data_IF_525685256488
#
_entry.id   IF_525685256488
#
_cell.length_a   1.000
_cell.length_b   1.000
_cell.length_c   1.000
_cell.angle_alpha   90.00
_cell.angle_beta   90.00
_cell.angle_gamma   90.00
#
_symmetry.space_group_name_H-M   'P 1'
#
loop_
_entity.id
_entity.type
_entity.pdbx_description
1 polymer ?
#
# COMPACT_ATOMS: atom_id res chain seq x y z
N UNK A 1 7.73 -3.70 -17.92
CA UNK A 1 6.96 -3.85 -18.32
C UNK A 1 7.15 -3.93 -20.41
N UNK A 2 5.81 -4.20 -20.39
CA UNK A 2 6.08 -4.85 -22.11
C UNK A 2 5.05 -3.93 -22.54
N UNK A 3 4.44 -3.49 -23.96
CA UNK A 3 3.16 -3.26 -24.80
C UNK A 3 2.82 -4.63 -25.22
N UNK A 4 3.24 -5.50 -25.58
CA UNK A 4 3.47 -6.75 -27.11
C UNK A 4 3.67 -7.82 -26.32
N UNK A 5 3.14 -8.70 -26.68
CA UNK A 5 3.79 -10.22 -25.85
C UNK A 5 5.17 -10.21 -26.10
N UNK A 6 5.05 -10.02 -27.91
CA UNK A 6 6.81 -10.34 -28.59
C UNK A 6 7.77 -9.38 -28.06
N UNK A 7 6.92 -8.43 -27.59
CA UNK A 7 8.40 -7.34 -27.05
C UNK A 7 8.99 -7.93 -25.52
N UNK A 8 7.88 -8.50 -24.71
CA UNK A 8 7.62 -9.33 -22.92
C UNK A 8 9.13 -10.59 -22.93
N UNK A 9 8.23 -11.10 -24.55
CA UNK A 9 9.40 -12.10 -24.47
C UNK A 9 10.86 -11.80 -25.06
N UNK A 10 11.15 -11.07 -25.63
CA UNK A 10 11.97 -10.75 -26.28
C UNK A 10 13.34 -10.01 -24.64
N UNK A 11 12.41 -8.93 -23.90
CA UNK A 11 13.07 -8.89 -22.66
C UNK A 11 13.30 -9.99 -21.52
N UNK A 12 12.39 -10.93 -21.53
CA UNK A 12 12.62 -12.02 -20.64
C UNK A 12 14.07 -12.97 -21.02
N UNK A 13 13.99 -13.24 -22.48
CA UNK A 13 15.61 -13.87 -22.94
C UNK A 13 16.17 -12.83 -23.05
N UNK A 14 16.59 -11.45 -22.73
CA UNK A 14 17.88 -10.68 -22.10
C UNK A 14 17.89 -10.79 -20.78
N UNK A 15 17.13 -11.21 -20.26
CA UNK A 15 17.31 -11.28 -18.76
C UNK A 15 17.86 -12.55 -17.88
N UNK A 16 17.34 -13.72 -19.09
CA UNK A 16 17.66 -15.17 -19.15
C UNK A 16 18.92 -14.80 -19.06
N UNK A 17 19.78 -14.30 -20.38
CA UNK A 17 21.32 -14.36 -21.09
C UNK A 17 21.89 -13.65 -19.67
N UNK A 18 21.43 -12.65 -19.45
CA UNK A 18 22.76 -11.71 -18.36
C UNK A 18 22.39 -12.91 -17.07
N UNK A 19 21.26 -13.04 -16.33
CA UNK A 19 21.03 -13.97 -15.39
C UNK A 19 22.03 -15.13 -16.02
N UNK A 20 22.36 -16.18 -17.02
CA UNK A 20 23.39 -16.95 -16.76
C UNK A 20 24.83 -17.10 -16.67
N UNK A 21 25.09 -15.52 -17.25
CA UNK A 21 26.81 -15.21 -17.30
C UNK A 21 27.05 -14.80 -15.98
N UNK A 22 26.07 -14.66 -14.85
CA UNK A 22 26.07 -14.44 -13.63
C UNK A 22 25.69 -15.69 -12.55
N UNK A 23 25.89 -16.79 -13.57
CA UNK A 23 25.70 -18.00 -12.80
C UNK A 23 23.98 -18.42 -12.17
N UNK A 24 23.38 -17.51 -12.80
CA UNK A 24 21.92 -17.64 -11.91
C UNK A 24 20.94 -18.23 -13.01
N UNK A 25 19.67 -18.94 -12.78
CA UNK A 25 19.08 -19.64 -13.81
C UNK A 25 17.63 -18.92 -13.31
N UNK A 26 16.87 -18.79 -14.48
CA UNK A 26 15.60 -18.55 -14.30
C UNK A 26 14.46 -19.35 -13.76
N UNK A 27 13.85 -19.64 -12.84
CA UNK A 27 12.95 -20.39 -12.49
C UNK A 27 11.47 -20.03 -13.06
N UNK A 28 11.39 -21.07 -14.23
CA UNK A 28 10.02 -20.89 -14.93
C UNK A 28 9.01 -20.92 -14.26
N UNK A 29 8.86 -21.95 -13.46
CA UNK A 29 8.10 -22.71 -13.01
C UNK A 29 7.18 -21.51 -11.58
N UNK A 30 8.50 -20.79 -10.85
CA UNK A 30 7.96 -19.55 -10.27
C UNK A 30 7.46 -18.49 -10.83
N UNK A 31 7.96 -18.17 -12.17
CA UNK A 31 7.92 -16.43 -13.14
C UNK A 31 5.94 -17.04 -13.20
N UNK A 32 5.36 -15.44 -13.21
CA UNK A 32 4.50 -15.43 -13.34
C UNK A 32 4.13 -14.00 -14.61
N UNK A 33 3.23 -14.08 -15.18
CA UNK A 33 2.67 -13.54 -16.03
C UNK A 33 1.54 -12.81 -16.12
N UNK A 34 1.38 -11.35 -16.08
CA UNK A 34 0.06 -10.62 -15.86
C UNK A 34 -0.01 -9.84 -16.80
N UNK A 35 -1.32 -9.54 -17.53
CA UNK A 35 -1.52 -8.99 -19.02
C UNK A 35 -2.52 -8.24 -18.13
N UNK A 36 -3.40 -7.16 -18.61
CA UNK A 36 -4.11 -6.16 -18.62
C UNK A 36 -5.69 -6.74 -20.14
N UNK A 37 -4.95 -7.46 -20.70
CA UNK A 37 -6.28 -8.42 -21.62
C UNK A 37 -6.28 -9.70 -21.49
N UNK A 38 -6.80 -10.26 -22.23
CA UNK A 38 -6.98 -12.21 -22.55
C UNK A 38 -5.26 -12.07 -23.22
N UNK A 39 -5.02 -12.77 -22.37
CA UNK A 39 -3.49 -13.74 -22.83
C UNK A 39 -4.15 -15.33 -22.85
N UNK A 40 -3.82 -16.27 -24.15
CA UNK A 40 -4.31 -17.30 -24.39
C UNK A 40 -3.50 -18.53 -23.68
N UNK A 41 -2.30 -18.25 -23.73
CA UNK A 41 -1.33 -19.14 -23.39
C UNK A 41 0.30 -18.43 -23.51
N UNK A 42 1.23 -19.13 -22.36
CA UNK A 42 2.44 -18.17 -23.07
C UNK A 42 3.29 -19.22 -22.17
N UNK A 43 4.46 -19.30 -23.63
CA UNK A 43 5.35 -20.16 -23.42
C UNK A 43 6.59 -19.54 -23.64
N UNK A 44 7.81 -20.33 -22.69
CA UNK A 44 9.13 -19.87 -22.83
C UNK A 44 9.37 -20.83 -22.60
N UNK A 45 10.88 -21.48 -23.42
CA UNK A 45 11.23 -23.04 -23.79
C UNK A 45 10.29 -23.86 -23.52
N UNK A 46 9.64 -24.05 -23.96
CA UNK A 46 8.72 -24.96 -24.19
C UNK A 46 7.97 -25.39 -22.60
N UNK A 47 7.98 -24.62 -21.71
CA UNK A 47 7.06 -25.02 -20.87
C UNK A 47 6.17 -23.61 -20.90
N UNK A 48 5.38 -23.95 -20.48
CA UNK A 48 3.64 -23.27 -19.97
C UNK A 48 3.78 -22.31 -18.90
N UNK A 49 4.07 -21.01 -18.79
CA UNK A 49 3.88 -19.49 -17.83
C UNK A 49 2.56 -19.42 -17.41
N UNK A 50 2.17 -20.05 -16.11
CA UNK A 50 1.12 -19.93 -15.38
C UNK A 50 1.21 -17.84 -16.03
N UNK A 51 -0.17 -17.90 -15.91
CA UNK A 51 -1.11 -16.21 -16.31
C UNK A 51 -2.04 -16.26 -15.11
N UNK A 52 -1.55 -15.07 -14.17
CA UNK A 52 -2.16 -14.44 -13.02
C UNK A 52 -3.16 -13.13 -13.39
N UNK A 53 -4.46 -13.14 -11.82
CA UNK A 53 -5.07 -11.87 -12.17
C UNK A 53 -4.39 -10.78 -11.43
N UNK A 54 -3.34 -11.28 -10.30
CA UNK A 54 -2.97 -10.51 -9.12
C UNK A 54 -1.84 -11.68 -9.03
N UNK A 55 -0.87 -10.87 -8.00
CA UNK A 55 0.75 -11.38 -7.62
C UNK A 55 0.91 -10.54 -6.47
N UNK A 56 1.75 -11.00 -5.30
CA UNK A 56 2.68 -10.01 -4.27
C UNK A 56 3.82 -9.91 -4.64
N UNK A 57 4.26 -8.64 -4.88
CA UNK A 57 5.57 -8.05 -4.90
C UNK A 57 5.95 -7.45 -3.90
N UNK A 58 7.05 -7.48 -3.11
CA UNK A 58 7.38 -6.57 -1.90
C UNK A 58 5.97 -6.66 -1.19
N UNK A 59 5.47 -7.68 -0.70
CA UNK A 59 4.29 -7.35 -0.07
C UNK A 59 3.11 -6.74 -0.39
N UNK A 60 3.05 -5.96 -1.32
CA UNK A 60 2.09 -5.36 -2.02
C UNK A 60 1.26 -6.30 -3.11
N UNK A 61 -0.11 -6.62 -3.03
CA UNK A 61 -0.83 -7.15 -4.37
C UNK A 61 -1.10 -6.33 -5.05
N UNK A 62 -0.51 -6.25 -6.68
CA UNK A 62 -0.87 -5.77 -7.90
C UNK A 62 -1.83 -6.65 -8.73
N UNK A 63 -2.98 -6.17 -9.22
CA UNK A 63 -3.79 -7.11 -10.00
C UNK A 63 -3.65 -6.23 -11.02
N UNK A 64 -4.36 -6.97 -12.00
CA UNK A 64 -4.50 -6.67 -13.99
C UNK A 64 -5.10 -5.33 -14.24
N UNK A 65 -5.63 -5.24 -13.24
CA UNK A 65 -7.23 -3.79 -13.31
C UNK A 65 -6.60 -3.06 -12.90
N UNK A 66 -5.31 -2.67 -12.16
CA UNK A 66 -4.89 -1.66 -11.17
C UNK A 66 -5.43 -1.27 -10.08
N UNK A 67 -6.49 -1.99 -9.25
CA UNK A 67 -7.69 -2.00 -8.43
C UNK A 67 -6.91 -2.33 -7.19
N UNK A 68 -6.32 -1.47 -6.63
CA UNK A 68 -6.03 -1.27 -5.32
C UNK A 68 -6.93 -1.24 -4.04
N UNK A 69 -8.34 -1.47 -4.39
CA UNK A 69 -8.85 -0.83 -3.69
C UNK A 69 -9.24 -2.46 -2.18
N UNK A 70 -8.60 -3.44 -2.64
CA UNK A 70 -7.90 -4.26 -1.68
C UNK A 70 -7.33 -4.34 -0.89
N UNK A 71 -5.90 -3.74 -1.66
CA UNK A 71 -5.01 -3.63 -0.72
C UNK A 71 -5.32 -2.66 0.64
N UNK A 72 -5.76 -1.32 0.16
CA UNK A 72 -5.68 -0.27 0.86
C UNK A 72 -7.10 -1.23 2.06
N UNK A 73 -7.73 -1.59 1.81
CA UNK A 73 -9.11 -2.21 3.08
C UNK A 73 -7.78 -2.75 3.88
N UNK A 74 -6.76 -3.66 3.25
CA UNK A 74 -6.18 -4.47 3.93
C UNK A 74 -5.37 -4.02 4.86
N UNK A 75 -4.28 -3.10 4.35
CA UNK A 75 -3.52 -2.25 5.40
C UNK A 75 -4.43 -1.32 6.18
N UNK A 76 -5.70 -0.65 6.00
CA UNK A 76 -6.15 -0.27 6.84
C UNK A 76 -6.68 -0.89 8.11
N UNK A 77 -7.19 -2.17 7.62
CA UNK A 77 -7.82 -3.54 8.93
C UNK A 77 -6.03 -3.48 9.63
N UNK A 78 -5.11 -3.86 8.73
CA UNK A 78 -3.69 -3.46 9.89
C UNK A 78 -3.46 -2.56 10.80
N UNK A 79 -3.44 -1.47 10.14
CA UNK A 79 -3.48 -0.09 10.55
C UNK A 79 -4.63 -0.10 12.34
N UNK A 80 -5.89 -0.64 12.37
CA UNK A 80 -6.28 -0.75 12.93
C UNK A 80 -5.76 -1.88 14.29
N UNK A 81 -5.74 -2.68 13.82
CA UNK A 81 -5.33 -3.98 15.03
C UNK A 81 -3.70 -3.45 15.41
N UNK A 82 -3.28 -2.34 14.84
CA UNK A 82 -1.95 -1.99 15.53
C UNK A 82 -1.97 -0.78 16.08
N UNK A 83 -3.18 -0.05 16.26
CA UNK A 83 -3.91 0.92 17.10
C UNK A 83 -4.26 0.74 18.15
N UNK A 84 -5.01 -0.54 18.03
CA UNK A 84 -5.75 -1.36 19.15
C UNK A 84 -4.35 -1.94 19.98
N UNK A 85 -3.43 -2.22 19.68
CA UNK A 85 -2.49 -2.44 20.39
C UNK A 85 -1.49 -1.84 21.40
N UNK A 86 -1.62 -0.60 20.54
CA UNK A 86 -1.24 0.43 21.56
C UNK A 86 -2.20 1.06 22.45
N UNK A 87 -3.56 0.30 22.80
CA UNK A 87 -4.31 0.84 23.30
C UNK A 87 -4.43 1.14 25.08
N UNK A 88 -3.10 0.40 25.72
CA UNK A 88 -2.47 0.82 27.08
C UNK A 88 -1.84 1.74 27.10
N UNK A 89 -1.14 2.60 25.91
CA UNK A 89 0.12 3.65 26.12
C UNK A 89 -1.03 4.85 25.99
N UNK A 90 -2.12 4.55 24.39
CA UNK A 90 -2.99 6.28 24.18
C UNK A 90 -4.24 6.17 25.46
N UNK A 91 -3.99 5.10 26.53
CA UNK A 91 -4.79 5.04 27.70
C UNK A 91 -3.98 5.69 29.19
N UNK A 92 -2.89 5.71 28.82
CA UNK A 92 -2.15 6.17 29.87
C UNK A 92 -2.14 7.91 30.46
N UNK A 93 -2.64 7.97 31.38
CA UNK A 93 -2.32 9.26 31.69
C UNK A 93 -1.23 10.06 31.49
N UNK A 94 0.21 9.02 32.04
CA UNK A 94 1.79 10.10 32.21
C UNK A 94 1.99 9.72 30.99
N UNK A 95 1.69 9.68 29.51
CA UNK A 95 1.91 9.68 27.94
C UNK A 95 0.86 10.94 28.11
N UNK A 96 1.71 12.31 27.27
CA UNK A 96 1.23 13.54 26.92
C UNK A 96 0.22 13.42 25.23
N UNK A 97 -0.41 13.77 24.99
CA UNK A 97 -1.34 14.04 23.90
C UNK A 97 -0.43 13.76 23.03
N UNK A 98 0.84 15.07 23.09
CA UNK A 98 1.88 14.77 21.92
C UNK A 98 2.86 13.97 21.65
N UNK A 99 2.92 13.37 22.42
CA UNK A 99 3.64 12.29 22.30
C UNK A 99 2.47 10.30 21.62
N UNK A 100 1.69 10.51 21.81
CA UNK A 100 0.88 9.73 21.35
C UNK A 100 0.34 10.44 19.91
N UNK A 101 0.44 11.62 19.40
CA UNK A 101 0.09 11.37 18.03
C UNK A 101 1.35 11.08 17.34
N UNK A 102 2.40 11.70 17.79
CA UNK A 102 3.81 11.02 17.27
C UNK A 102 4.10 9.37 17.15
N UNK A 103 3.45 8.63 18.41
CA UNK A 103 3.52 7.09 18.30
C UNK A 103 2.48 7.15 16.94
N UNK A 104 1.17 7.47 16.92
CA UNK A 104 0.49 6.66 15.88
C UNK A 104 0.95 7.02 14.44
N UNK A 105 1.30 8.42 14.50
CA UNK A 105 2.22 8.84 12.98
C UNK A 105 3.26 7.87 12.83
N UNK A 106 4.24 7.43 14.04
CA UNK A 106 5.16 6.60 13.71
C UNK A 106 5.18 5.18 13.97
N UNK A 107 4.05 4.54 13.89
CA UNK A 107 4.04 3.08 14.10
C UNK A 107 2.14 2.59 13.53
N UNK A 108 1.51 3.62 13.24
CA UNK A 108 0.37 3.08 12.36
C UNK A 108 0.40 3.60 10.96
N UNK A 109 0.63 4.71 10.87
CA UNK A 109 0.43 5.29 9.62
C UNK A 109 1.30 4.65 8.47
N UNK A 110 2.79 4.40 8.85
CA UNK A 110 3.72 3.40 8.17
C UNK A 110 3.00 2.44 7.46
N UNK A 111 2.59 1.73 8.32
CA UNK A 111 1.58 0.21 7.78
C UNK A 111 0.70 0.74 7.05
N UNK A 112 -0.46 1.56 7.22
CA UNK A 112 -1.07 1.77 6.01
C UNK A 112 -0.66 2.58 5.09
N UNK A 113 0.22 3.37 5.15
CA UNK A 113 0.94 3.96 3.75
C UNK A 113 1.68 3.08 3.11
N UNK A 114 2.51 1.42 3.20
CA UNK A 114 3.14 0.77 2.85
C UNK A 114 3.00 0.44 1.37
N UNK A 115 3.60 0.23 0.69
CA UNK A 115 3.32 0.37 -1.01
C UNK A 115 2.44 1.38 -1.56
N UNK A 116 1.95 1.91 -0.93
CA UNK A 116 1.05 3.46 -1.79
C UNK A 116 1.70 4.41 -2.83
N UNK A 117 2.86 4.33 -3.37
CA UNK A 117 3.38 4.72 -4.09
C UNK A 117 2.60 3.72 -5.71
N UNK A 118 2.60 2.79 -5.35
CA UNK A 118 1.79 2.50 -6.68
C UNK A 118 0.29 2.20 -6.82
N UNK A 119 -0.57 2.84 -5.54
CA UNK A 119 -1.71 3.31 -5.51
C UNK A 119 -2.32 3.99 -6.53
N UNK A 120 -3.54 3.59 -7.57
CA UNK A 120 -4.30 4.31 -7.86
C UNK A 120 -5.48 4.69 -7.04
N UNK A 121 -5.58 5.72 -6.66
CA UNK A 121 -6.29 5.82 -5.33
C UNK A 121 -7.81 6.15 -6.19
N UNK A 122 -8.57 6.07 -6.15
CA UNK A 122 -10.12 6.66 -6.26
C UNK A 122 -11.05 7.40 -5.41
N UNK A 123 -11.85 7.93 -5.61
CA UNK A 123 -12.85 8.97 -4.57
C UNK A 123 -13.42 8.13 -2.98
N UNK A 124 -13.53 6.87 -3.28
CA UNK A 124 -13.94 6.10 -2.68
C UNK A 124 -12.73 5.45 -1.61
N UNK A 125 -11.33 5.61 -2.33
CA UNK A 125 -10.67 5.12 -0.83
C UNK A 125 -10.27 6.28 -0.30
N UNK A 126 -9.99 7.69 -0.73
CA UNK A 126 -9.68 8.73 -0.29
C UNK A 126 -10.90 9.66 1.24
N UNK A 127 -11.94 8.11 0.81
CA UNK A 127 -13.12 8.57 1.93
C UNK A 127 -12.66 7.51 3.08
N UNK A 128 -11.92 6.59 2.66
CA UNK A 128 -11.77 5.15 3.68
C UNK A 128 -10.40 5.77 4.31
N UNK A 129 -9.52 6.39 3.65
CA UNK A 129 -8.33 6.64 4.14
C UNK A 129 -8.63 8.00 5.32
N UNK A 130 -9.62 8.82 5.06
CA UNK A 130 -9.78 10.06 5.83
C UNK A 130 -10.83 9.71 7.07
N UNK A 131 -11.84 8.31 6.80
CA UNK A 131 -12.62 7.94 7.76
C UNK A 131 -11.78 7.16 9.00
N UNK A 132 -10.43 6.61 8.65
CA UNK A 132 -9.59 5.94 9.45
C UNK A 132 -8.88 6.68 10.38
N UNK A 133 -8.27 8.02 9.83
CA UNK A 133 -7.69 8.79 10.29
C UNK A 133 -8.59 9.71 10.99
N UNK A 134 -9.74 9.91 11.63
CA UNK A 134 -10.40 10.13 12.14
C UNK A 134 -11.07 9.36 13.31
N UNK A 135 -10.93 7.97 13.19
CA UNK A 135 -11.27 7.33 13.75
C UNK A 135 -9.75 7.26 14.78
N UNK A 136 -8.71 7.05 14.19
CA UNK A 136 -7.43 7.47 15.04
C UNK A 136 -7.35 8.33 16.05
N UNK A 137 -7.69 9.48 15.62
CA UNK A 137 -7.58 10.43 15.97
C UNK A 137 -8.92 11.03 17.36
N UNK A 138 -10.02 10.09 17.13
CA UNK A 138 -11.10 9.79 18.18
C UNK A 138 -10.75 8.98 19.26
N UNK A 139 -9.68 7.76 18.75
CA UNK A 139 -9.26 6.49 19.51
C UNK A 139 -8.32 7.20 20.52
N UNK A 140 -7.25 8.28 19.97
CA UNK A 140 -6.46 8.33 20.93
C UNK A 140 -6.86 9.96 22.07
N UNK A 141 -8.16 10.66 21.35
CA UNK A 141 -8.77 11.60 22.06
C UNK A 141 -9.76 11.29 23.04
N UNK A 142 -10.10 10.00 22.79
CA UNK A 142 -10.92 9.05 23.56
C UNK A 142 -12.48 9.84 23.32
N UNK A 143 -12.92 10.21 21.84
CA UNK A 143 -13.56 10.50 22.11
C UNK A 143 -14.59 9.51 21.16
N UNK A 144 -15.87 9.13 21.68
CA UNK A 144 -16.84 8.44 21.18
C UNK A 144 -17.22 8.93 20.25
N UNK A 145 -17.71 7.81 19.06
CA UNK A 145 -18.14 8.47 17.57
C UNK A 145 -19.62 8.73 18.35
N UNK A 146 -20.58 8.46 19.42
CA UNK A 146 -21.65 8.69 19.74
C UNK A 146 -21.57 10.79 19.88
N UNK A 147 -20.56 10.90 20.86
CA UNK A 147 -20.19 12.30 20.99
C UNK A 147 -20.81 13.36 20.03
N UNK A 148 -21.01 14.26 20.00
CA UNK A 148 -21.60 15.16 19.45
C UNK A 148 -20.41 16.04 18.79
N UNK A 149 -19.54 15.84 18.69
CA UNK A 149 -17.98 16.65 18.57
C UNK A 149 -17.93 16.54 16.97
N UNK A 150 -17.62 17.64 16.70
CA UNK A 150 -17.65 17.62 14.44
C UNK A 150 -16.38 16.85 14.55
N UNK A 151 -15.77 16.73 13.13
CA UNK A 151 -14.89 16.35 12.77
C UNK A 151 -13.74 17.31 12.72
N UNK A 152 -13.92 18.34 12.55
CA UNK A 152 -13.25 19.64 12.28
C UNK A 152 -12.84 19.80 13.66
N UNK A 153 -13.37 19.91 14.73
CA UNK A 153 -13.08 19.66 16.41
C UNK A 153 -11.60 18.82 16.55
N UNK A 154 -11.75 18.36 16.07
CA UNK A 154 -10.92 16.69 16.62
C UNK A 154 -10.22 16.89 15.80
N UNK A 155 -9.58 17.33 14.37
CA UNK A 155 -9.00 17.95 13.43
C UNK A 155 -7.93 19.00 14.23
N UNK A 156 -8.59 20.00 14.50
CA UNK A 156 -7.91 21.18 14.81
C UNK A 156 -7.41 21.06 16.49
N UNK A 157 -7.81 20.09 17.30
CA UNK A 157 -7.58 19.75 18.60
C UNK A 157 -6.20 19.28 18.66
N UNK A 158 -5.99 18.35 17.40
CA UNK A 158 -4.41 17.09 16.83
C UNK A 158 -3.82 18.34 16.13
N UNK A 159 -4.41 19.10 15.43
CA UNK A 159 -3.72 19.99 14.67
C UNK A 159 -2.28 19.25 13.48
N UNK A 160 -3.10 18.36 12.56
CA UNK A 160 -1.74 17.41 12.26
C UNK A 160 -1.35 18.26 11.50
N UNK A 161 -0.01 18.25 11.09
CA UNK A 161 1.20 18.97 9.93
C UNK A 161 0.57 18.81 8.57
N UNK A 162 0.05 17.34 8.76
CA UNK A 162 -0.19 16.56 7.36
C UNK A 162 -1.40 15.42 7.02
N UNK A 163 -2.08 15.92 6.60
CA UNK A 163 -3.31 14.61 7.08
C UNK A 163 -2.55 13.00 6.32
N UNK A 164 -3.16 11.70 6.67
CA UNK A 164 -2.72 10.98 6.29
C UNK A 164 -2.72 10.67 4.85
N UNK A 165 -3.69 11.46 4.19
CA UNK A 165 -3.70 11.16 2.88
C UNK A 165 -2.38 12.31 2.01
N UNK A 166 -2.71 13.53 2.56
CA UNK A 166 -1.12 14.65 2.32
C UNK A 166 0.06 13.72 2.45
N UNK A 167 0.19 13.20 3.45
CA UNK A 167 1.11 12.07 3.27
C UNK A 167 1.75 10.90 2.57
N UNK A 168 0.23 10.38 2.04
CA UNK A 168 0.25 9.43 0.87
C UNK A 168 0.68 10.16 -0.46
N UNK A 169 0.47 11.22 -0.41
CA UNK A 169 0.70 12.22 -1.84
C UNK A 169 2.21 12.32 -1.86
N UNK A 170 2.39 13.21 -0.63
CA UNK A 170 4.15 13.01 -0.34
C UNK A 170 5.22 12.11 -0.52
N UNK A 171 5.05 11.06 -0.56
CA UNK A 171 5.44 9.66 -0.07
C UNK A 171 5.21 9.17 -2.01
N UNK A 172 3.99 9.56 -2.48
CA UNK A 172 4.46 9.12 -4.03
C UNK A 172 4.86 9.98 -4.83
N UNK A 173 5.08 11.43 -4.25
CA UNK A 173 5.58 12.39 -5.18
C UNK A 173 6.96 12.09 -5.13
N UNK A 174 7.49 11.70 -3.28
CA UNK A 174 8.76 11.65 -3.64
C UNK A 174 9.59 10.69 -4.51
N UNK A 175 8.33 9.37 -4.68
CA UNK A 175 9.03 8.43 -5.55
C UNK A 175 9.54 8.57 -7.00
N UNK A 176 8.23 9.44 -7.28
CA UNK A 176 8.48 9.91 -8.71
C UNK A 176 9.63 10.61 -8.68
N UNK A 177 9.79 11.31 -8.31
CA UNK A 177 11.72 12.28 -8.24
C UNK A 177 12.55 11.71 -7.89
N UNK A 178 12.71 10.71 -7.67
CA UNK A 178 13.83 9.60 -7.77
C UNK A 178 13.71 8.43 -9.29
N UNK A 179 12.49 8.76 -9.94
CA UNK A 179 12.51 7.83 -10.78
C UNK A 179 12.68 8.97 -12.48
N UNK A 180 13.25 10.03 -12.05
CA UNK A 180 13.81 11.20 -13.23
C UNK A 180 15.07 11.66 -12.58
#
# INVERSE_FOLDING_TARGET
MAESEKELKNLLMKVKEENEKAGLKLNIQKAKTMASGPITSWQIDGEMMETVTDFILGGSKITADSDCSHEIKSHLVLGRKTMTNLDSILKSRDVTSLTKVHLVKAMVFPIVMYGCESWTIKKAEHRRTDAFELWCWRRLLRVPWTARRSNQSILKEISPEFSLEGLILKLKLQHFDHLT
#
